data_IF_835847797246
#
_entry.id   IF_835847797246
#
_cell.length_a   1.000
_cell.length_b   1.000
_cell.length_c   1.000
_cell.angle_alpha   90.00
_cell.angle_beta   90.00
_cell.angle_gamma   90.00
#
_symmetry.space_group_name_H-M   'P 1'
#
loop_
_entity.id
_entity.type
_entity.pdbx_description
1 polymer ?
#
# COMPACT_ATOMS: atom_id res chain seq x y z
N UNK A 1 -1.01 21.86 2.84
CA UNK A 1 -1.40 20.22 2.21
C UNK A 1 -1.00 19.58 3.04
N UNK A 2 -1.32 17.88 3.15
CA UNK A 2 -0.93 17.21 4.59
C UNK A 2 0.17 16.93 3.83
N UNK A 3 1.27 16.59 4.99
CA UNK A 3 2.58 15.70 4.72
C UNK A 3 2.46 14.28 5.56
N UNK A 4 2.70 13.57 4.56
CA UNK A 4 2.58 12.09 4.78
C UNK A 4 3.82 12.02 5.83
N UNK A 5 5.02 11.56 5.10
CA UNK A 5 6.36 11.56 6.03
C UNK A 5 7.09 13.21 5.79
N UNK A 6 8.01 13.37 6.96
CA UNK A 6 8.75 14.02 7.24
C UNK A 6 10.05 14.01 5.13
N UNK A 7 10.57 14.92 4.71
CA UNK A 7 11.12 14.61 3.49
C UNK A 7 12.95 14.04 4.18
N UNK A 8 13.50 14.12 5.23
CA UNK A 8 14.88 14.17 5.53
C UNK A 8 14.52 12.80 6.58
N UNK A 9 12.94 12.25 6.48
CA UNK A 9 13.03 10.90 7.44
C UNK A 9 13.55 9.93 6.58
N UNK A 10 14.27 8.68 7.43
CA UNK A 10 14.60 7.62 6.25
C UNK A 10 14.16 6.73 6.17
N UNK A 11 12.19 6.41 6.12
CA UNK A 11 11.69 6.19 5.82
C UNK A 11 11.23 6.71 4.21
N UNK A 12 11.39 8.07 3.95
CA UNK A 12 11.42 8.67 3.10
C UNK A 12 12.45 8.69 1.97
N UNK A 13 13.76 8.64 2.65
CA UNK A 13 14.86 8.22 1.55
C UNK A 13 15.02 7.48 1.01
N UNK A 14 14.41 5.76 1.86
CA UNK A 14 14.51 4.58 1.22
C UNK A 14 14.20 4.48 0.28
N UNK A 15 12.53 5.11 0.12
CA UNK A 15 11.28 5.06 -0.28
C UNK A 15 11.96 5.57 -1.74
N UNK A 16 12.10 6.86 -1.88
CA UNK A 16 12.88 7.68 -2.96
C UNK A 16 13.92 6.95 -3.79
N UNK A 17 14.61 6.73 -2.99
CA UNK A 17 15.92 5.66 -3.56
C UNK A 17 15.24 4.55 -4.19
N UNK A 18 14.72 3.64 -3.98
CA UNK A 18 14.27 2.27 -4.42
C UNK A 18 13.30 2.63 -5.43
N UNK A 19 12.27 3.97 -5.04
CA UNK A 19 11.50 4.13 -6.88
C UNK A 19 12.37 4.71 -8.22
N UNK A 20 13.76 5.13 -7.45
CA UNK A 20 14.66 6.28 -8.50
C UNK A 20 15.36 5.06 -9.32
N UNK A 21 15.27 4.26 -8.46
CA UNK A 21 16.34 2.77 -9.27
C UNK A 21 15.42 1.34 -9.92
N UNK A 22 14.05 1.89 -9.96
CA UNK A 22 13.01 0.66 -10.21
C UNK A 22 13.05 -0.56 -9.39
N UNK A 23 13.39 -0.29 -7.98
CA UNK A 23 12.65 -1.60 -7.28
C UNK A 23 12.04 -0.95 -5.98
N UNK A 24 11.22 -0.58 -6.18
CA UNK A 24 10.08 -0.47 -5.05
C UNK A 24 9.55 -2.09 -4.90
N UNK A 25 9.22 -2.50 -3.98
CA UNK A 25 8.69 -3.93 -4.18
C UNK A 25 7.29 -3.68 -4.32
N UNK A 26 6.70 -5.06 -4.68
CA UNK A 26 5.24 -5.12 -4.90
C UNK A 26 5.06 -5.56 -2.86
N UNK A 27 5.67 -5.67 -2.28
CA UNK A 27 5.39 -6.55 -1.13
C UNK A 27 5.80 -5.78 -0.11
N UNK A 28 5.66 -4.54 1.07
CA UNK A 28 6.63 -4.43 1.77
C UNK A 28 5.96 -4.38 3.17
N UNK A 29 6.47 -4.79 4.07
CA UNK A 29 6.30 -4.94 5.30
C UNK A 29 6.52 -3.46 6.32
N UNK A 30 6.11 -2.93 6.66
CA UNK A 30 5.89 -1.20 7.65
C UNK A 30 5.89 -1.54 8.86
N UNK A 31 6.50 -1.55 9.98
CA UNK A 31 6.70 -1.79 11.40
C UNK A 31 7.14 -0.76 12.43
N UNK A 32 6.11 -0.19 13.07
CA UNK A 32 6.58 0.81 14.10
C UNK A 32 5.59 0.59 15.25
N UNK A 33 5.50 2.33 15.54
CA UNK A 33 4.31 1.96 16.79
C UNK A 33 2.92 2.84 15.97
N UNK A 34 2.05 2.72 16.79
CA UNK A 34 0.84 3.51 16.64
C UNK A 34 0.30 3.22 15.15
N UNK A 35 -0.68 4.08 14.60
CA UNK A 35 -0.75 4.26 13.24
C UNK A 35 0.00 4.22 11.88
N UNK A 36 0.13 3.83 10.97
CA UNK A 36 1.43 3.50 10.30
C UNK A 36 0.50 3.69 9.14
N UNK A 37 -0.62 4.14 8.73
CA UNK A 37 -1.58 4.32 7.79
C UNK A 37 -0.38 5.47 6.70
N UNK A 38 -0.48 6.76 7.46
CA UNK A 38 0.19 7.59 6.16
C UNK A 38 1.33 7.26 5.87
N UNK A 39 2.52 6.66 6.62
CA UNK A 39 3.69 6.15 6.07
C UNK A 39 3.68 5.45 4.85
N UNK A 40 2.39 4.62 5.12
CA UNK A 40 2.00 3.43 3.79
C UNK A 40 1.47 4.22 2.57
N UNK A 41 0.35 5.41 2.71
CA UNK A 41 0.12 6.18 1.57
C UNK A 41 1.40 6.64 0.67
N UNK A 42 2.25 7.24 1.77
CA UNK A 42 3.71 8.02 0.85
C UNK A 42 4.06 6.70 0.45
N UNK A 43 4.53 5.61 0.61
CA UNK A 43 4.77 4.57 -0.45
C UNK A 43 3.82 4.12 -1.23
N UNK A 44 2.68 3.88 -1.53
CA UNK A 44 1.05 3.88 -2.43
C UNK A 44 1.58 5.45 -3.19
N UNK A 45 1.41 6.39 -2.83
CA UNK A 45 2.16 7.66 -3.48
C UNK A 45 3.33 7.00 -4.78
N UNK A 46 4.17 6.64 -4.28
CA UNK A 46 5.17 6.31 -4.99
C UNK A 46 4.55 5.37 -5.75
N UNK A 47 4.27 4.06 -5.80
CA UNK A 47 3.71 3.21 -6.43
C UNK A 47 2.80 3.98 -7.37
N UNK A 48 2.13 5.20 -7.48
CA UNK A 48 1.16 5.60 -8.79
C UNK A 48 1.40 6.74 -8.86
N UNK A 49 3.03 7.12 -9.15
CA UNK A 49 3.25 8.60 -9.13
C UNK A 49 3.58 8.52 -10.28
N UNK A 50 3.41 9.70 -11.36
CA UNK A 50 3.45 10.16 -12.69
C UNK A 50 4.76 10.82 -12.85
N UNK A 51 5.36 11.31 -11.77
CA UNK A 51 6.56 12.43 -11.68
C UNK A 51 7.87 11.53 -12.11
N UNK A 52 8.77 12.29 -11.91
CA UNK A 52 10.38 12.15 -12.47
C UNK A 52 10.74 11.28 -11.21
N UNK A 53 10.73 12.35 -9.84
CA UNK A 53 10.98 12.30 -8.23
C UNK A 53 9.33 11.31 -7.67
N UNK A 54 9.40 9.93 -7.18
CA UNK A 54 8.52 9.30 -6.48
C UNK A 54 8.64 9.10 -5.23
N UNK A 55 7.82 9.64 -4.67
CA UNK A 55 6.28 10.32 -4.84
C UNK A 55 6.90 11.75 -5.57
N UNK A 56 6.09 12.23 -6.27
CA UNK A 56 6.58 13.65 -6.58
C UNK A 56 5.56 14.58 -5.44
N UNK A 57 4.34 14.38 -5.29
CA UNK A 57 3.54 14.74 -4.04
C UNK A 57 2.90 16.02 -4.80
N UNK A 58 2.97 16.04 -5.78
CA UNK A 58 2.13 17.27 -6.97
C UNK A 58 1.03 16.76 -7.87
N UNK A 59 1.73 15.49 -8.47
CA UNK A 59 0.75 15.39 -9.65
C UNK A 59 -0.65 14.68 -9.38
N UNK A 60 -1.46 14.26 -10.47
CA UNK A 60 -3.41 14.25 -9.77
C UNK A 60 -2.72 12.69 -9.01
N UNK A 61 -2.66 12.08 -9.05
CA UNK A 61 -1.97 10.41 -8.63
C UNK A 61 -1.60 10.43 -7.39
N UNK A 62 -0.11 11.57 -6.86
CA UNK A 62 -0.22 11.62 -5.68
C UNK A 62 -0.71 12.81 -4.93
N UNK A 63 -1.74 13.73 -5.90
CA UNK A 63 -2.80 14.84 -4.66
C UNK A 63 -4.13 13.50 -4.44
N UNK A 64 -3.88 12.72 -5.07
CA UNK A 64 -5.45 12.00 -4.63
C UNK A 64 -5.64 10.74 -3.82
N UNK A 65 -4.15 10.21 -3.46
CA UNK A 65 -2.93 10.07 -2.09
C UNK A 65 -3.46 10.61 -0.87
N UNK A 66 -3.38 11.47 -1.28
CA UNK A 66 -2.91 12.75 0.32
C UNK A 66 -4.13 12.98 0.30
N UNK A 67 -5.13 12.66 -0.16
CA UNK A 67 -6.61 13.01 -0.05
C UNK A 67 -7.62 11.97 0.32
N UNK A 68 -6.71 10.86 0.26
CA UNK A 68 -7.57 9.32 0.87
C UNK A 68 -8.87 9.09 -0.35
N UNK A 69 -8.19 9.26 -1.75
CA UNK A 69 -9.84 9.69 -2.55
C UNK A 69 -9.07 8.85 -3.98
N UNK A 70 -8.16 8.15 -3.85
CA UNK A 70 -7.88 7.02 -5.14
C UNK A 70 -7.97 5.97 -5.31
N UNK A 71 -8.88 5.97 -6.36
CA UNK A 71 -9.24 4.58 -6.48
C UNK A 71 -8.31 3.26 -6.42
N UNK A 72 -7.12 3.16 -7.05
CA UNK A 72 -6.24 2.57 -7.22
C UNK A 72 -5.16 2.30 -5.55
N UNK A 73 -5.57 3.13 -4.50
CA UNK A 73 -5.13 3.03 -3.24
C UNK A 73 -6.19 2.58 -2.55
N UNK A 74 -6.39 1.12 -1.96
CA UNK A 74 -7.39 0.83 -0.83
C UNK A 74 -6.48 0.60 0.47
N UNK A 75 -7.15 1.34 1.65
CA UNK A 75 -7.07 0.65 2.60
C UNK A 75 -7.93 -0.09 3.01
N UNK A 76 -7.17 -1.36 3.52
CA UNK A 76 -7.90 -2.42 4.10
C UNK A 76 -8.14 -2.42 5.64
N UNK A 77 -9.12 -2.81 6.28
CA UNK A 77 -9.19 -2.63 7.57
C UNK A 77 -10.63 -3.17 8.12
N UNK A 78 -10.65 -3.81 9.21
CA UNK A 78 -12.41 -4.21 9.65
C UNK A 78 -12.33 -3.65 10.63
N UNK A 79 -12.76 -2.63 11.06
CA UNK A 79 -13.67 -1.61 12.11
C UNK A 79 -14.33 -2.63 13.45
N UNK A 80 -14.93 -3.38 13.02
CA UNK A 80 -15.92 -4.28 13.64
C UNK A 80 -15.93 -5.88 13.88
N UNK A 81 -14.54 -6.00 14.08
CA UNK A 81 -13.96 -7.29 13.59
C UNK A 81 -12.85 -7.56 14.07
N UNK A 82 -12.50 -8.56 14.90
CA UNK A 82 -11.07 -8.74 15.22
C UNK A 82 -10.03 -8.89 13.95
N UNK A 83 -10.99 -9.95 13.09
CA UNK A 83 -10.08 -10.11 11.70
C UNK A 83 -10.75 -10.29 10.94
N UNK A 84 -10.26 -9.91 9.69
CA UNK A 84 -10.54 -9.83 8.53
C UNK A 84 -11.80 -10.89 8.13
N UNK A 85 -13.07 -10.65 7.81
CA UNK A 85 -13.84 -11.64 6.97
C UNK A 85 -13.74 -12.38 6.19
N UNK A 86 -13.88 -13.64 6.03
CA UNK A 86 -13.76 -14.55 4.60
C UNK A 86 -14.00 -13.75 3.54
N UNK A 87 -15.43 -12.98 3.75
CA UNK A 87 -15.95 -12.37 2.11
C UNK A 87 -15.13 -10.94 1.79
N UNK A 88 -14.34 -10.51 2.52
CA UNK A 88 -13.21 -9.50 2.71
C UNK A 88 -11.99 -9.31 2.06
N UNK A 89 -11.63 -11.28 2.47
CA UNK A 89 -10.15 -11.15 2.00
C UNK A 89 -10.80 -11.96 0.40
N UNK A 90 -11.60 -12.29 0.29
CA UNK A 90 -11.98 -12.68 -1.09
C UNK A 90 -12.41 -11.43 -2.24
N UNK A 91 -13.22 -10.76 -1.64
CA UNK A 91 -13.10 -9.52 -2.63
C UNK A 91 -11.92 -9.40 -2.81
N UNK A 92 -10.71 -8.93 -1.46
CA UNK A 92 -9.66 -7.94 -2.00
C UNK A 92 -9.00 -9.22 -2.95
N UNK A 93 -8.99 -10.41 -3.12
CA UNK A 93 -8.32 -11.35 -4.21
C UNK A 93 -8.88 -11.37 -5.30
N UNK A 94 -10.30 -10.52 -5.61
CA UNK A 94 -11.35 -10.87 -6.75
C UNK A 94 -10.46 -9.43 -7.47
N UNK A 95 -10.13 -8.71 -6.20
CA UNK A 95 -10.19 -7.18 -6.80
C UNK A 95 -8.75 -7.06 -7.86
N UNK A 96 -7.78 -7.62 -6.67
CA UNK A 96 -6.42 -8.13 -7.07
C UNK A 96 -5.93 -8.46 -8.33
N UNK A 97 -6.65 -8.96 -9.08
CA UNK A 97 -7.02 -9.12 -10.69
C UNK A 97 -7.86 -8.20 -11.38
N UNK A 98 -7.97 -7.36 -11.11
CA UNK A 98 -8.71 -6.00 -12.12
C UNK A 98 -7.48 -5.68 -12.57
N UNK A 99 -7.54 -5.06 -13.53
CA UNK A 99 -6.22 -3.85 -13.68
C UNK A 99 -6.91 -2.42 -13.09
N UNK A 100 -5.77 -1.74 -12.55
CA UNK A 100 -5.83 -0.78 -12.46
C UNK A 100 -6.95 0.48 -12.51
N UNK A 101 -7.75 1.02 -12.14
CA UNK A 101 -8.28 2.04 -12.68
C UNK A 101 -7.85 3.54 -13.43
N UNK A 102 -6.91 4.03 -12.86
CA UNK A 102 -6.39 5.26 -13.73
C UNK A 102 -5.09 5.36 -13.68
N UNK A 103 -4.33 4.33 -12.40
CA UNK A 103 -3.08 4.89 -12.74
C UNK A 103 -2.21 3.16 -13.00
N UNK A 104 -0.62 3.31 -12.80
CA UNK A 104 -0.37 1.85 -13.75
C UNK A 104 -0.52 0.71 -12.56
N UNK A 105 -0.33 0.99 -11.64
CA UNK A 105 -0.28 -0.10 -10.46
C UNK A 105 -1.69 0.37 -9.59
N UNK A 106 -2.14 -0.51 -8.52
CA UNK A 106 -2.88 -0.10 -7.67
C UNK A 106 -2.49 -1.04 -6.39
N UNK A 107 -2.72 -0.51 -5.36
CA UNK A 107 -1.99 -0.89 -4.12
C UNK A 107 -2.99 -0.84 -2.84
N UNK A 108 -2.55 -2.14 -2.03
CA UNK A 108 -3.86 -2.69 -0.66
C UNK A 108 -2.56 -2.09 0.20
N UNK A 109 -3.24 -1.42 0.95
CA UNK A 109 -2.66 -0.81 2.20
C UNK A 109 -3.05 -2.09 3.52
N UNK A 110 -2.66 -2.49 4.13
CA UNK A 110 -3.30 -3.65 5.48
C UNK A 110 -3.18 -2.84 6.56
N UNK A 111 -3.80 -2.19 6.97
CA UNK A 111 -3.47 -1.14 8.41
C UNK A 111 -2.92 -2.04 9.33
N UNK A 112 -3.50 -3.21 9.78
CA UNK A 112 -3.49 -3.87 10.90
C UNK A 112 -3.16 -5.58 10.06
N UNK A 113 -1.90 -5.91 10.13
CA UNK A 113 -1.71 -7.00 10.10
C UNK A 113 -2.09 -7.99 10.80
N UNK A 114 -2.17 -7.77 12.01
CA UNK A 114 -3.06 -8.67 12.98
C UNK A 114 -4.18 -9.36 12.60
N UNK A 115 -4.89 -8.65 11.55
CA UNK A 115 -6.54 -8.98 11.45
C UNK A 115 -6.32 -10.03 10.14
N UNK A 116 -4.66 -10.53 9.94
CA UNK A 116 -4.36 -11.25 8.95
C UNK A 116 -4.53 -12.78 9.37
N UNK A 117 -5.69 -13.81 9.80
CA UNK A 117 -4.72 -15.15 9.83
C UNK A 117 -3.92 -15.72 8.90
N UNK A 118 -3.53 -16.64 9.58
CA UNK A 118 -2.16 -17.79 8.82
C UNK A 118 -2.93 -18.09 7.44
N UNK A 119 -3.95 -18.55 7.08
CA UNK A 119 -4.37 -18.59 5.89
C UNK A 119 -5.03 -17.29 5.59
N UNK A 120 -5.36 -15.90 5.16
CA UNK A 120 -5.34 -14.90 5.04
C UNK A 120 -3.69 -14.67 4.51
N UNK A 121 -2.99 -14.63 5.73
CA UNK A 121 -1.88 -14.02 4.64
C UNK A 121 -1.19 -15.08 3.28
N UNK A 122 -1.46 -16.46 3.48
CA UNK A 122 -1.38 -17.35 2.52
C UNK A 122 -1.93 -16.61 1.53
N UNK A 123 -2.53 -16.48 1.50
CA UNK A 123 -4.02 -15.66 0.00
C UNK A 123 -3.05 -14.75 -0.31
N UNK A 124 -3.05 -13.99 0.33
CA UNK A 124 -1.91 -12.69 0.13
C UNK A 124 -0.79 -12.57 -0.55
N UNK A 125 0.20 -13.31 0.20
CA UNK A 125 1.49 -13.75 -0.32
C UNK A 125 1.53 -14.34 -1.35
N UNK A 126 0.57 -15.52 -1.89
CA UNK A 126 0.25 -15.94 -3.20
C UNK A 126 0.28 -14.88 -4.37
N UNK A 127 -0.88 -13.94 -4.52
CA UNK A 127 -0.88 -12.80 -4.87
C UNK A 127 0.46 -12.28 -5.38
N UNK A 128 1.18 -11.50 -4.30
CA UNK A 128 2.05 -11.15 -4.44
C UNK A 128 2.93 -11.78 -5.65
N UNK A 129 3.13 -13.02 -5.29
CA UNK A 129 4.28 -14.25 -6.00
C UNK A 129 3.49 -14.38 -7.46
N UNK A 130 2.35 -14.81 -7.34
CA UNK A 130 1.88 -15.44 -8.91
C UNK A 130 1.10 -14.42 -10.07
N UNK A 131 0.24 -13.40 -8.59
CA UNK A 131 -0.46 -12.17 -9.22
C UNK A 131 0.07 -11.50 -10.16
N UNK A 132 -0.69 -10.32 -10.57
CA UNK A 132 -0.82 -9.51 -11.39
C UNK A 132 0.46 -8.57 -11.20
N UNK A 133 1.67 -8.57 -12.00
CA UNK A 133 2.87 -7.53 -11.58
C UNK A 133 2.06 -5.87 -11.08
N UNK A 134 1.04 -5.49 -11.56
CA UNK A 134 0.65 -4.20 -11.03
C UNK A 134 -0.04 -4.10 -9.87
N UNK A 135 -0.17 -5.43 -8.74
CA UNK A 135 -0.77 -5.39 -7.57
C UNK A 135 0.38 -5.07 -6.35
N UNK A 136 0.28 -4.43 -5.61
CA UNK A 136 1.27 -3.88 -4.44
C UNK A 136 0.63 -4.30 -3.23
N UNK A 137 1.27 -4.96 -2.44
CA UNK A 137 0.61 -5.15 -1.00
C UNK A 137 1.58 -4.28 0.17
N UNK A 138 1.08 -3.51 1.02
CA UNK A 138 1.73 -2.83 2.43
C UNK A 138 0.94 -3.48 3.71
N UNK A 139 1.55 -4.01 4.44
CA UNK A 139 1.45 -4.63 5.05
C UNK A 139 1.94 -3.65 6.80
N UNK A 140 0.92 -3.30 7.32
CA UNK A 140 1.10 -2.76 8.21
C UNK A 140 1.01 -3.30 9.71
N UNK A 141 2.32 -2.99 10.49
CA UNK A 141 2.51 -3.68 11.96
C UNK A 141 3.25 -3.10 13.01
N UNK A 142 2.35 -3.86 14.17
CA UNK A 142 3.25 -3.23 15.36
C UNK A 142 4.43 -3.82 15.65
N UNK A 143 3.95 -5.05 15.40
CA UNK A 143 5.44 -6.34 15.65
C UNK A 143 6.25 -6.80 14.91
N UNK A 144 7.88 -6.69 15.03
CA UNK A 144 8.85 -6.98 14.07
C UNK A 144 9.05 -8.37 13.56
#
# INVERSE_FOLDING_TARGET
MAQLLPENSTLARTVRRAAEQGRLSHAIVLSGSGDLTDAARFIAAAHVCEGADKPCLRCRHCRKVLEGIHPDVTVVRDTEHRELTVDAVRALRQDAYIRPNEAARKVYIIADSRQLNERDQNVLLKIVEEGPPYAAFLFCTDSP
#
